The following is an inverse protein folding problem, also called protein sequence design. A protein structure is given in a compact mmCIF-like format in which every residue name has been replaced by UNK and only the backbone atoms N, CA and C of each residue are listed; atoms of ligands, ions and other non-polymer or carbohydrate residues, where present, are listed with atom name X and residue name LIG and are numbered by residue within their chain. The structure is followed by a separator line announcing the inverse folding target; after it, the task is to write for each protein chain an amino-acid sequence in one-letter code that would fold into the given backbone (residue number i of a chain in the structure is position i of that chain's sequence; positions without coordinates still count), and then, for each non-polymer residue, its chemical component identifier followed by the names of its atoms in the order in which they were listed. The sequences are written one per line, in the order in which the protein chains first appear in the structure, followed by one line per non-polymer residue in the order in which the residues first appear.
data_IF_371549741674
#
_entry.id   IF_371549741674
#
_cell.length_a   1.000
_cell.length_b   1.000
_cell.length_c   1.000
_cell.angle_alpha   90.00
_cell.angle_beta   90.00
_cell.angle_gamma   90.00
#
_symmetry.space_group_name_H-M   'P 1'
#
loop_
_entity.id
_entity.type
_entity.pdbx_description
1 polymer ?
#
# COMPACT_ATOMS: atom_id res chain seq x y z
N UNK A 1 0.01 -37.60 -18.83
CA UNK A 1 1.19 -37.85 -18.12
C UNK A 1 2.28 -36.34 -18.69
N UNK A 2 2.69 -35.72 -17.65
CA UNK A 2 3.39 -34.60 -18.06
C UNK A 2 4.82 -35.09 -18.39
N UNK A 3 5.14 -34.72 -19.48
CA UNK A 3 6.84 -35.46 -20.05
C UNK A 3 7.35 -34.51 -19.29
N UNK A 4 8.24 -35.50 -19.03
CA UNK A 4 9.95 -35.20 -17.87
C UNK A 4 9.72 -35.67 -16.07
N UNK A 5 8.51 -36.13 -15.93
CA UNK A 5 8.54 -36.46 -14.32
C UNK A 5 8.30 -37.82 -14.35
N UNK A 6 9.66 -38.58 -14.57
CA UNK A 6 9.39 -40.03 -14.27
C UNK A 6 10.82 -40.76 -13.67
N UNK A 7 11.79 -39.89 -13.24
CA UNK A 7 12.59 -40.73 -12.52
C UNK A 7 12.42 -39.97 -10.45
N UNK A 8 12.54 -41.06 -10.47
CA UNK A 8 11.88 -41.20 -8.20
C UNK A 8 10.76 -40.69 -8.05
N UNK A 9 9.71 -41.07 -8.83
CA UNK A 9 8.01 -40.90 -8.78
C UNK A 9 7.29 -41.87 -7.90
N UNK A 10 7.05 -42.21 -7.56
CA UNK A 10 6.50 -43.18 -7.01
C UNK A 10 4.68 -42.80 -7.03
N UNK A 11 4.12 -43.47 -8.68
CA UNK A 11 2.46 -43.24 -8.36
C UNK A 11 1.58 -43.97 -7.67
N UNK A 12 0.68 -43.20 -6.94
CA UNK A 12 -0.26 -43.89 -6.02
C UNK A 12 -1.64 -43.86 -6.96
N UNK A 13 -2.85 -44.76 -6.80
CA UNK A 13 -3.85 -44.52 -6.91
C UNK A 13 -4.76 -43.73 -5.88
N UNK A 14 -5.38 -42.18 -6.39
CA UNK A 14 -5.86 -41.11 -5.79
C UNK A 14 -6.97 -41.94 -4.83
N UNK A 15 -7.46 -42.03 -3.62
CA UNK A 15 -8.54 -42.15 -2.72
C UNK A 15 -9.10 -41.35 -1.71
N UNK A 16 -8.02 -40.10 -1.86
CA UNK A 16 -8.05 -38.98 -0.92
C UNK A 16 -8.24 -37.68 -1.15
N UNK A 17 -9.09 -37.10 -0.91
CA UNK A 17 -9.11 -35.44 -1.87
C UNK A 17 -8.51 -34.54 -0.76
N UNK A 18 -7.88 -33.86 -1.27
CA UNK A 18 -7.45 -32.97 -0.72
C UNK A 18 -7.68 -31.42 -1.07
N UNK A 19 -8.36 -30.66 0.09
CA UNK A 19 -8.13 -29.27 -0.13
C UNK A 19 -6.92 -28.26 -0.53
N UNK A 20 -6.59 -28.08 -1.43
CA UNK A 20 -5.54 -26.83 -1.78
C UNK A 20 -5.83 -25.64 -2.12
N UNK A 21 -5.14 -24.56 -1.72
CA UNK A 21 -5.06 -22.93 -2.08
C UNK A 21 -4.08 -22.90 -2.84
N UNK A 22 -3.53 -22.32 -4.34
CA UNK A 22 -3.28 -22.16 -5.52
C UNK A 22 -2.82 -20.52 -5.90
N UNK A 23 -1.82 -20.22 -6.50
CA UNK A 23 -2.26 -18.71 -7.36
C UNK A 23 -3.05 -19.20 -9.01
N UNK A 24 -2.54 -20.52 -9.53
CA UNK A 24 -2.91 -20.38 -10.78
C UNK A 24 -2.44 -21.69 -11.02
N UNK A 25 -3.09 -22.17 -12.35
CA UNK A 25 -1.80 -23.32 -13.12
C UNK A 25 -1.46 -22.59 -13.88
N UNK A 26 -0.18 -23.65 -14.13
CA UNK A 26 0.84 -23.64 -15.34
C UNK A 26 0.53 -24.16 -16.28
N UNK A 27 0.46 -23.65 -17.63
CA UNK A 27 1.01 -24.20 -19.43
C UNK A 27 0.82 -25.98 -18.78
N UNK A 28 1.95 -26.59 -18.13
CA UNK A 28 2.11 -28.11 -17.78
C UNK A 28 0.90 -28.42 -16.86
N UNK A 29 -0.10 -28.05 -16.87
CA UNK A 29 -1.16 -28.44 -15.77
C UNK A 29 -0.80 -28.81 -14.41
N UNK A 30 0.32 -27.61 -13.94
CA UNK A 30 0.78 -27.97 -12.47
C UNK A 30 0.39 -26.87 -11.52
N UNK A 31 -0.02 -27.09 -10.42
CA UNK A 31 -0.58 -26.05 -9.28
C UNK A 31 1.18 -25.05 -8.89
N UNK A 32 0.59 -23.45 -9.42
CA UNK A 32 1.36 -22.61 -8.81
C UNK A 32 1.64 -22.35 -7.46
N UNK A 33 2.37 -22.14 -6.45
CA UNK A 33 2.26 -21.95 -5.03
C UNK A 33 1.13 -22.68 -4.19
N UNK A 34 0.84 -24.08 -4.30
CA UNK A 34 0.21 -24.91 -3.84
C UNK A 34 0.16 -25.13 -1.82
N UNK A 35 -0.42 -24.81 -1.81
CA UNK A 35 -0.75 -24.79 -0.36
C UNK A 35 -1.91 -25.92 0.01
N UNK A 36 -1.59 -27.21 1.12
CA UNK A 36 -2.06 -27.90 1.48
C UNK A 36 -3.25 -27.58 2.70
N UNK A 37 -4.46 -27.34 2.51
CA UNK A 37 -5.60 -26.64 3.55
C UNK A 37 -6.61 -27.74 4.32
N UNK A 38 -5.93 -29.38 3.86
CA UNK A 38 -6.58 -30.36 4.80
C UNK A 38 -6.91 -30.81 3.78
N UNK A 39 -7.77 -32.42 4.32
CA UNK A 39 -8.39 -33.55 3.52
C UNK A 39 -9.98 -33.20 3.47
N UNK A 40 -10.97 -33.61 2.06
CA UNK A 40 -11.91 -33.53 2.18
C UNK A 40 -12.60 -34.77 2.47
N UNK A 41 -13.42 -35.08 3.32
CA UNK A 41 -14.04 -36.18 3.21
C UNK A 41 -15.31 -36.43 2.65
N UNK A 42 -15.94 -35.24 3.27
CA UNK A 42 -17.44 -34.68 1.84
C UNK A 42 -17.52 -35.08 0.67
N UNK A 43 -16.43 -35.34 -0.06
CA UNK A 43 -16.22 -35.63 -1.61
C UNK A 43 -15.20 -36.88 -2.18
N UNK A 44 -16.19 -37.63 -2.95
CA UNK A 44 -15.28 -38.57 -3.52
C UNK A 44 -14.41 -38.57 -4.28
N UNK A 45 -12.86 -38.98 -5.01
CA UNK A 45 -11.90 -38.48 -5.33
C UNK A 45 -12.50 -38.82 -6.85
N UNK A 46 -13.20 -39.25 -7.19
CA UNK A 46 -13.83 -40.02 -8.73
C UNK A 46 -15.08 -38.60 -8.98
N UNK A 47 -15.14 -37.53 -8.08
CA UNK A 47 -15.88 -36.73 -8.80
C UNK A 47 -15.18 -35.23 -8.61
N UNK A 48 -14.26 -35.27 -8.57
CA UNK A 48 -12.83 -34.12 -8.54
C UNK A 48 -12.61 -34.19 -10.47
N UNK A 49 -13.22 -33.03 -10.54
CA UNK A 49 -12.93 -32.45 -11.98
C UNK A 49 -12.23 -31.14 -11.81
N UNK A 50 -11.10 -31.08 -13.12
CA UNK A 50 -11.03 -29.50 -13.26
C UNK A 50 -11.71 -28.52 -13.27
N UNK A 51 -11.40 -27.53 -12.65
CA UNK A 51 -12.53 -26.28 -12.79
C UNK A 51 -11.97 -25.68 -14.09
N UNK A 52 -12.83 -25.43 -14.89
CA UNK A 52 -12.58 -24.92 -16.32
C UNK A 52 -13.29 -23.30 -16.02
N UNK A 53 -12.67 -22.88 -16.37
CA UNK A 53 -13.01 -20.90 -16.50
C UNK A 53 -14.12 -21.00 -17.68
N UNK A 54 -15.81 -20.43 -16.93
CA UNK A 54 -16.68 -20.48 -17.88
C UNK A 54 -16.24 -18.99 -18.65
N UNK A 55 -15.96 -18.87 -19.92
CA UNK A 55 -16.50 -17.62 -20.73
C UNK A 55 -16.73 -16.78 -20.36
N UNK A 56 -16.91 -15.56 -20.02
CA UNK A 56 -18.30 -14.51 -19.75
C UNK A 56 -18.49 -14.61 -21.14
N UNK A 57 -19.37 -14.05 -21.48
CA UNK A 57 -19.56 -13.52 -22.92
C UNK A 57 -19.87 -11.93 -22.93
N UNK A 58 -18.39 -11.56 -23.48
CA UNK A 58 -18.91 -9.79 -23.43
C UNK A 58 -20.19 -9.50 -24.46
N UNK A 59 -20.67 -8.43 -23.64
CA UNK A 59 -22.23 -7.79 -24.59
C UNK A 59 -20.75 -6.42 -24.10
N UNK A 60 -20.50 -6.18 -25.70
CA UNK A 60 -20.53 -4.69 -26.00
C UNK A 60 -21.30 -4.15 -26.13
N UNK A 61 -21.78 -3.07 -25.47
CA UNK A 61 -21.99 -1.50 -25.19
C UNK A 61 -21.07 -0.88 -25.04
N UNK A 62 -21.57 -0.17 -26.46
CA UNK A 62 -20.90 1.26 -26.94
C UNK A 62 -21.06 2.23 -25.63
N UNK A 63 -19.63 2.77 -24.93
CA UNK A 63 -19.73 4.00 -23.85
C UNK A 63 -19.32 5.15 -24.72
N UNK A 64 -20.13 5.63 -25.11
CA UNK A 64 -19.91 7.15 -25.62
C UNK A 64 -19.06 7.98 -24.30
N UNK A 65 -17.72 8.42 -24.38
CA UNK A 65 -17.32 9.11 -23.64
C UNK A 65 -18.20 10.75 -23.53
N UNK A 66 -18.70 11.06 -22.16
CA UNK A 66 -19.17 12.25 -21.86
C UNK A 66 -18.02 12.23 -20.80
N UNK A 67 -17.54 13.45 -20.52
CA UNK A 67 -16.15 14.20 -19.83
C UNK A 67 -17.33 14.75 -17.79
N UNK A 68 -16.81 13.33 -17.02
CA UNK A 68 -17.60 13.65 -15.80
C UNK A 68 -17.11 14.40 -15.07
N UNK A 69 -17.17 15.60 -14.61
CA UNK A 69 -16.95 16.64 -13.61
C UNK A 69 -16.60 15.95 -12.68
N UNK A 70 -16.00 16.23 -11.57
CA UNK A 70 -16.12 15.52 -10.00
C UNK A 70 -17.45 15.88 -9.55
N UNK A 71 -17.89 14.69 -8.95
CA UNK A 71 -19.32 15.05 -8.12
C UNK A 71 -18.45 15.09 -6.97
N UNK A 72 -19.11 16.08 -6.32
CA UNK A 72 -18.81 16.67 -4.74
C UNK A 72 -19.62 16.18 -3.76
N UNK A 73 -18.84 15.44 -2.93
CA UNK A 73 -19.27 14.23 -1.84
C UNK A 73 -20.52 14.32 -1.16
N UNK A 74 -21.79 14.06 -1.13
CA UNK A 74 -22.76 14.33 -0.68
C UNK A 74 -23.51 12.98 -1.03
N UNK A 75 -23.45 11.61 -1.05
CA UNK A 75 -24.43 10.49 -0.80
C UNK A 75 -24.01 9.43 -0.33
N UNK A 76 -24.55 8.82 0.22
CA UNK A 76 -24.20 7.34 1.04
C UNK A 76 -24.47 6.65 -0.41
N UNK A 77 -23.22 5.94 -0.73
CA UNK A 77 -23.01 4.54 -1.47
C UNK A 77 -23.94 3.49 -1.43
N UNK A 78 -24.56 3.67 -2.46
CA UNK A 78 -25.75 2.03 -2.46
C UNK A 78 -25.04 0.93 -2.50
N UNK A 79 -23.77 0.75 -2.36
CA UNK A 79 -22.91 -0.08 -1.82
C UNK A 79 -23.23 -1.48 -0.78
N UNK A 80 -23.74 -2.37 -0.79
CA UNK A 80 -24.13 -3.46 0.53
C UNK A 80 -22.52 -3.84 0.48
N UNK A 81 -22.58 -3.17 1.79
CA UNK A 81 -21.59 -4.01 3.23
C UNK A 81 -22.06 -5.66 3.29
N UNK A 82 -21.82 -6.34 2.98
CA UNK A 82 -22.23 -7.92 3.56
C UNK A 82 -21.34 -8.01 4.86
N UNK A 83 -21.90 -8.54 5.94
CA UNK A 83 -21.33 -8.63 7.18
C UNK A 83 -21.01 -7.63 8.21
N UNK A 84 -22.26 -6.58 7.50
CA UNK A 84 -21.71 -5.39 8.51
C UNK A 84 -20.49 -4.96 9.91
N UNK A 85 -21.31 -6.19 10.66
CA UNK A 85 -21.29 -6.32 12.16
C UNK A 85 -19.70 -7.11 12.30
N UNK A 86 -19.44 -7.81 11.00
CA UNK A 86 -18.21 -8.54 11.44
C UNK A 86 -17.00 -7.75 12.11
N UNK A 87 -16.53 -7.77 13.45
CA UNK A 87 -15.39 -7.45 14.03
C UNK A 87 -13.96 -8.01 13.17
N UNK A 88 -13.38 -6.51 12.86
CA UNK A 88 -11.72 -6.36 12.05
C UNK A 88 -10.98 -6.06 12.96
N UNK A 89 -11.40 -5.37 13.99
CA UNK A 89 -10.30 -5.46 15.23
C UNK A 89 -10.98 -5.71 16.42
N UNK A 90 -10.71 -7.16 17.67
CA UNK A 90 -11.05 -6.98 18.65
C UNK A 90 -11.49 -6.38 19.92
N UNK A 91 -10.06 -5.52 19.87
CA UNK A 91 -9.81 -5.24 20.94
C UNK A 91 -10.27 -3.34 20.75
N UNK A 92 -10.64 -2.81 19.72
CA UNK A 92 -11.00 -1.61 19.79
C UNK A 92 -13.14 -1.46 19.33
N UNK A 93 -12.88 -3.06 18.57
CA UNK A 93 -14.54 -3.15 18.61
C UNK A 93 -14.44 -2.49 17.06
N UNK A 94 -13.74 -2.44 16.27
CA UNK A 94 -13.28 -1.79 15.30
C UNK A 94 -14.46 -2.95 13.88
N UNK A 95 -15.83 -2.25 13.49
CA UNK A 95 -16.49 -3.73 12.40
C UNK A 95 -16.27 -3.34 10.92
N UNK A 96 -16.79 -4.01 10.18
CA UNK A 96 -16.90 -3.57 8.84
C UNK A 96 -17.53 -2.55 8.30
N UNK A 97 -18.29 -2.46 8.80
CA UNK A 97 -19.05 -1.15 8.59
C UNK A 97 -18.65 -0.24 9.04
N UNK A 98 -17.73 0.31 9.99
CA UNK A 98 -17.30 1.59 10.62
C UNK A 98 -16.32 1.83 9.40
N UNK A 99 -15.26 0.22 9.15
CA UNK A 99 -14.71 0.92 7.83
C UNK A 99 -14.66 1.21 6.97
N UNK A 100 -15.89 1.02 6.43
CA UNK A 100 -16.57 1.51 5.18
C UNK A 100 -17.05 3.09 5.16
N UNK A 101 -17.52 3.37 6.52
CA UNK A 101 -17.91 4.62 6.80
C UNK A 101 -16.86 5.29 6.71
N UNK A 102 -16.00 5.12 7.34
CA UNK A 102 -14.42 5.70 7.66
C UNK A 102 -13.40 6.21 6.16
N UNK A 103 -13.55 5.18 5.76
CA UNK A 103 -12.97 5.18 3.95
C UNK A 103 -14.43 6.42 3.12
N UNK A 104 -15.42 6.40 3.36
CA UNK A 104 -16.22 7.09 2.86
C UNK A 104 -15.96 8.74 3.07
N UNK A 105 -15.73 8.49 4.58
CA UNK A 105 -15.38 10.45 5.33
C UNK A 105 -14.27 10.90 4.52
N UNK A 106 -13.20 10.15 4.18
CA UNK A 106 -11.54 10.62 4.35
C UNK A 106 -11.55 10.32 2.62
N UNK A 107 -12.89 10.03 2.03
CA UNK A 107 -12.09 9.35 0.16
C UNK A 107 -11.37 10.78 -0.03
N UNK A 108 -12.31 11.54 -0.26
CA UNK A 108 -11.97 13.28 -0.86
C UNK A 108 -10.44 13.86 -0.17
N UNK A 109 -10.10 12.99 0.74
CA UNK A 109 -8.77 13.33 1.29
C UNK A 109 -7.88 12.38 0.90
N UNK A 110 -8.11 11.15 0.79
CA UNK A 110 -7.09 9.59 0.44
C UNK A 110 -7.32 9.75 -1.27
N UNK A 111 -8.04 9.80 -1.65
CA UNK A 111 -8.32 9.42 -3.09
C UNK A 111 -7.22 10.07 -3.90
N UNK A 112 -6.84 11.29 -4.06
CA UNK A 112 -5.72 12.04 -4.55
C UNK A 112 -4.39 11.06 -4.29
N UNK A 113 -4.36 10.70 -3.46
CA UNK A 113 -2.69 9.86 -3.01
C UNK A 113 -2.75 8.78 -3.56
N UNK A 114 -4.25 7.49 -3.42
CA UNK A 114 -4.02 5.85 -3.96
C UNK A 114 -4.99 6.14 -5.42
N UNK A 115 -5.69 7.21 -6.08
CA UNK A 115 -6.28 6.52 -6.97
C UNK A 115 -4.81 6.92 -8.52
N UNK A 116 -5.79 6.02 -9.29
CA UNK A 116 -4.99 5.89 -10.64
C UNK A 116 -3.15 5.32 -10.41
N UNK A 117 -3.46 4.47 -8.94
CA UNK A 117 -2.15 4.06 -8.73
C UNK A 117 -2.10 2.63 -8.41
N UNK A 118 -1.00 1.57 -9.41
CA UNK A 118 -0.73 0.10 -8.87
C UNK A 118 -0.82 0.01 -7.39
N UNK A 119 -1.63 -0.62 -6.43
CA UNK A 119 -1.91 -1.20 -5.04
C UNK A 119 -1.23 -2.21 -4.79
N UNK A 120 -0.54 -2.20 -3.78
CA UNK A 120 -0.35 -3.46 -2.38
C UNK A 120 -1.29 -3.45 -1.26
N UNK A 121 -2.14 -4.27 -0.74
CA UNK A 121 -3.23 -4.08 0.07
C UNK A 121 -2.63 -5.09 1.02
N UNK A 122 -3.26 -4.94 2.19
CA UNK A 122 -3.02 -5.88 3.68
C UNK A 122 -4.51 -6.32 3.75
N UNK A 123 -5.13 -7.51 3.24
CA UNK A 123 -6.44 -7.85 3.87
C UNK A 123 -6.55 -8.38 5.23
N UNK A 124 -7.21 -8.32 6.44
CA UNK A 124 -7.59 -9.00 7.25
C UNK A 124 -9.17 -9.26 7.39
N UNK A 125 -9.12 -10.29 6.63
CA UNK A 125 -10.56 -10.99 6.04
C UNK A 125 -11.04 -11.44 7.48
N UNK A 126 -10.61 -12.34 8.80
CA UNK A 126 -10.81 -12.93 9.71
C UNK A 126 -10.48 -11.64 10.80
N UNK A 127 -9.55 -10.64 10.66
CA UNK A 127 -9.36 -9.41 11.47
C UNK A 127 -8.54 -9.24 11.91
N UNK A 128 -7.61 -8.34 12.85
CA UNK A 128 -6.32 -7.98 13.17
C UNK A 128 -5.75 -9.18 14.23
N UNK A 129 -6.40 -9.48 14.64
CA UNK A 129 -6.20 -11.03 15.90
C UNK A 129 -6.13 -12.16 14.79
N UNK A 130 -6.05 -12.42 13.73
CA UNK A 130 -6.07 -13.65 12.96
C UNK A 130 -4.78 -13.13 11.33
N UNK A 131 -4.57 -14.18 10.68
CA UNK A 131 -3.39 -13.94 9.54
C UNK A 131 -4.24 -12.75 8.80
N UNK A 132 -3.04 -11.99 8.55
CA UNK A 132 -3.24 -10.70 7.71
C UNK A 132 -2.54 -10.94 6.15
N UNK A 133 -2.62 -11.15 5.20
CA UNK A 133 -1.58 -10.42 4.20
C UNK A 133 -1.66 -9.88 3.15
N UNK A 134 -0.12 -9.75 2.42
CA UNK A 134 -0.41 -8.50 1.48
C UNK A 134 -0.95 -9.49 -0.24
N UNK A 135 -1.73 -8.67 -0.65
CA UNK A 135 -1.85 -8.54 -1.92
C UNK A 135 -1.54 -7.39 -3.04
N UNK A 136 -1.31 -7.86 -3.82
CA UNK A 136 -0.78 -6.72 -5.24
C UNK A 136 -1.81 -7.30 -6.59
N UNK A 137 -2.62 -8.67 -6.82
CA UNK A 137 -2.71 -8.94 -7.83
C UNK A 137 -4.27 -9.52 -7.72
N UNK A 138 -5.40 -9.61 -9.00
CA UNK A 138 -6.56 -9.69 -8.62
C UNK A 138 -6.32 -11.52 -8.44
N UNK A 139 -8.04 -11.61 -7.13
CA UNK A 139 -8.11 -12.54 -7.23
C UNK A 139 -9.68 -12.97 -8.16
N UNK A 140 -10.49 -14.14 -7.78
CA UNK A 140 -11.62 -14.51 -8.69
C UNK A 140 -12.91 -12.80 -7.60
N UNK A 141 -13.19 -12.42 -8.76
CA UNK A 141 -14.31 -11.45 -8.35
C UNK A 141 -13.72 -10.08 -7.88
N UNK A 142 -13.87 -8.95 -8.51
CA UNK A 142 -13.50 -7.47 -7.90
C UNK A 142 -14.67 -6.63 -7.32
N UNK A 143 -14.71 -5.90 -6.06
CA UNK A 143 -15.79 -5.54 -6.06
C UNK A 143 -16.11 -4.09 -6.56
N UNK A 144 -17.44 -3.61 -6.64
CA UNK A 144 -17.56 -2.57 -7.22
C UNK A 144 -16.66 -1.51 -7.32
N UNK A 145 -16.22 -0.61 -7.91
CA UNK A 145 -15.11 0.64 -7.83
C UNK A 145 -13.86 -0.11 -8.03
N UNK A 146 -13.73 -1.33 -7.51
CA UNK A 146 -12.22 -1.65 -7.39
C UNK A 146 -12.03 -2.01 -9.01
N UNK A 147 -10.74 -1.86 -9.53
CA UNK A 147 -10.31 -2.17 -10.67
C UNK A 147 -8.90 -2.86 -11.21
N UNK A 148 -8.46 -3.43 -12.06
CA UNK A 148 -7.42 -3.81 -12.43
C UNK A 148 -6.70 -3.29 -13.32
N UNK A 149 -5.04 -2.94 -13.36
CA UNK A 149 -4.17 -2.69 -14.15
C UNK A 149 -3.20 -3.53 -14.87
N UNK A 150 -3.07 -3.72 -15.79
CA UNK A 150 -1.59 -4.47 -16.34
C UNK A 150 -0.11 -3.93 -16.14
N UNK A 151 0.58 -4.88 -15.33
CA UNK A 151 1.93 -4.22 -14.98
C UNK A 151 2.99 -5.21 -15.45
N UNK A 152 4.05 -4.64 -16.13
CA UNK A 152 4.94 -5.61 -16.98
C UNK A 152 5.62 -5.81 -15.68
N UNK A 153 6.12 -7.70 -15.46
CA UNK A 153 6.94 -7.72 -14.05
C UNK A 153 8.80 -7.53 -14.85
N UNK A 154 9.54 -6.96 -14.68
CA UNK A 154 10.69 -6.50 -15.72
C UNK A 154 11.77 -7.97 -15.48
N UNK A 155 11.31 -8.55 -14.20
CA UNK A 155 12.06 -9.95 -13.93
C UNK A 155 11.81 -11.00 -15.17
N UNK A 156 10.33 -11.14 -15.34
CA UNK A 156 9.95 -12.51 -16.00
C UNK A 156 9.78 -12.26 -17.49
N UNK A 157 9.39 -10.50 -17.73
CA UNK A 157 8.41 -10.84 -18.86
C UNK A 157 6.93 -10.88 -19.03
N UNK A 158 6.71 -11.12 -17.94
CA UNK A 158 5.27 -11.54 -17.72
C UNK A 158 4.82 -9.81 -17.29
N UNK A 159 3.12 -10.05 -17.57
CA UNK A 159 2.55 -9.11 -17.52
C UNK A 159 1.42 -9.61 -16.28
N UNK A 160 1.82 -8.79 -15.25
CA UNK A 160 0.98 -9.02 -13.95
C UNK A 160 -0.59 -8.20 -13.52
N UNK A 161 -1.55 -8.42 -13.47
CA UNK A 161 -2.85 -7.94 -12.86
C UNK A 161 -2.97 -7.56 -11.81
N UNK A 162 -2.67 -5.91 -11.59
CA UNK A 162 -2.31 -5.10 -10.48
C UNK A 162 -3.77 -4.54 -9.95
N UNK A 163 -4.15 -4.73 -8.62
CA UNK A 163 -5.64 -3.52 -8.24
C UNK A 163 -4.88 -2.05 -8.05
N UNK A 164 -5.85 -1.21 -8.32
CA UNK A 164 -6.47 -0.10 -8.50
C UNK A 164 -7.85 0.30 -8.81
N UNK A 165 -7.53 1.66 -7.93
CA UNK A 165 -9.03 2.49 -7.69
C UNK A 165 -9.11 3.88 -7.83
N UNK A 166 -9.80 4.66 -8.06
CA UNK A 166 -10.33 6.06 -8.45
C UNK A 166 -11.18 6.31 -8.11
N UNK A 167 -12.26 5.75 -7.03
CA UNK A 167 -13.84 6.46 -6.76
C UNK A 167 -14.01 6.30 -5.28
N UNK A 168 -14.57 6.90 -4.47
CA UNK A 168 -15.21 6.29 -3.78
C UNK A 168 -15.67 4.90 -3.13
N UNK A 169 -16.37 4.80 -4.39
CA UNK A 169 -16.94 3.24 -4.35
C UNK A 169 -15.83 2.46 -4.26
N UNK A 170 -15.03 2.54 -4.91
CA UNK A 170 -13.07 1.24 -4.72
C UNK A 170 -13.03 1.30 -3.12
N UNK A 171 -13.36 2.55 -2.69
CA UNK A 171 -12.18 2.86 -1.48
C UNK A 171 -13.76 1.60 -0.11
N UNK A 172 -14.59 1.92 -0.70
CA UNK A 172 -15.69 0.81 -0.18
C UNK A 172 -15.63 -0.23 -0.76
N UNK A 173 -15.03 -0.57 -1.36
CA UNK A 173 -14.80 -2.39 -2.36
C UNK A 173 -13.54 -2.22 -1.52
N UNK A 174 -12.96 -1.94 -1.30
CA UNK A 174 -11.39 -2.07 -0.40
C UNK A 174 -12.32 -2.51 1.43
N UNK A 175 -12.77 -2.11 1.87
CA UNK A 175 -13.43 -2.11 3.09
C UNK A 175 -14.43 -3.67 3.14
N UNK A 176 -15.10 -3.92 1.87
CA UNK A 176 -16.17 -4.87 1.70
C UNK A 176 -14.98 -6.51 1.67
N UNK A 177 -13.38 -6.15 0.72
CA UNK A 177 -12.55 -7.28 1.08
C UNK A 177 -11.98 -7.03 2.57
N UNK A 178 -12.50 -6.28 3.61
CA UNK A 178 -11.47 -6.98 4.83
C UNK A 178 -10.01 -5.73 4.73
N UNK A 179 -10.03 -4.79 3.65
CA UNK A 179 -8.97 -4.47 3.41
C UNK A 179 -8.50 -3.15 4.26
N UNK A 180 -7.62 -3.59 5.30
CA UNK A 180 -7.01 -2.06 6.37
C UNK A 180 -5.93 -1.46 6.10
N UNK A 181 -5.38 -2.13 5.07
CA UNK A 181 -3.74 -0.85 4.59
C UNK A 181 -3.90 -0.81 2.99
N UNK A 182 -3.40 0.43 2.77
CA UNK A 182 -3.96 0.69 1.06
C UNK A 182 -2.40 0.93 0.99
N UNK A 183 -1.26 0.45 0.16
CA UNK A 183 -0.18 1.03 -0.46
C UNK A 183 0.23 0.96 -1.57
N UNK A 184 0.30 2.49 -2.24
CA UNK A 184 -0.01 2.72 -3.18
C UNK A 184 1.75 2.84 -3.89
N UNK A 185 2.12 2.23 -5.11
CA UNK A 185 3.44 2.56 -5.56
C UNK A 185 3.61 4.28 -5.68
N UNK A 186 4.65 4.85 -5.90
CA UNK A 186 5.38 6.71 -6.09
C UNK A 186 4.98 6.81 -7.44
N UNK A 187 4.21 5.83 -8.28
CA UNK A 187 3.67 6.45 -9.68
C UNK A 187 2.47 6.02 -10.14
N UNK A 188 1.99 6.74 -11.06
CA UNK A 188 0.84 6.52 -11.49
C UNK A 188 0.36 5.75 -12.59
N UNK A 189 -0.68 5.28 -12.91
CA UNK A 189 -0.82 4.28 -14.09
C UNK A 189 -0.59 4.82 -14.81
N UNK A 190 -0.75 5.90 -15.62
CA UNK A 190 -0.42 6.29 -17.02
C UNK A 190 1.14 7.06 -17.20
N UNK A 191 2.21 6.42 -15.91
CA UNK A 191 3.23 6.74 -16.21
C UNK A 191 4.47 5.99 -14.85
N UNK A 192 3.62 4.41 -15.17
CA UNK A 192 4.23 3.64 -14.23
C UNK A 192 6.03 3.32 -14.08
N UNK A 193 6.57 4.17 -14.92
CA UNK A 193 7.63 4.04 -15.48
C UNK A 193 8.83 5.29 -14.56
N UNK A 194 7.95 6.17 -13.75
CA UNK A 194 8.50 7.75 -13.53
C UNK A 194 7.43 8.00 -12.09
N UNK A 195 8.56 8.23 -11.10
CA UNK A 195 7.86 8.45 -9.74
C UNK A 195 7.37 9.73 -10.19
N UNK A 196 6.47 10.15 -9.38
CA UNK A 196 5.66 11.78 -9.06
C UNK A 196 6.12 11.84 -7.64
N UNK A 197 6.57 11.18 -6.94
CA UNK A 197 7.10 11.60 -5.55
C UNK A 197 8.24 11.01 -4.85
N UNK A 198 9.46 11.24 -4.07
CA UNK A 198 10.09 11.08 -3.26
C UNK A 198 9.45 10.66 -2.05
N UNK A 199 9.96 9.46 -1.37
CA UNK A 199 9.23 9.14 0.12
C UNK A 199 10.79 8.54 0.91
N UNK A 200 10.95 8.82 2.49
CA UNK A 200 11.36 8.66 2.88
C UNK A 200 11.11 7.89 4.44
N UNK A 201 10.94 6.87 4.90
CA UNK A 201 10.14 6.23 5.87
C UNK A 201 11.49 6.29 6.68
N UNK A 202 10.79 6.95 7.80
CA UNK A 202 11.69 6.89 9.25
C UNK A 202 11.72 6.03 10.19
N UNK A 203 11.99 5.16 10.09
CA UNK A 203 11.85 3.78 11.15
C UNK A 203 12.86 3.76 12.55
N UNK A 204 12.21 4.04 13.66
CA UNK A 204 12.89 4.56 14.71
C UNK A 204 13.08 2.88 15.38
N UNK A 205 13.79 2.60 16.22
CA UNK A 205 14.01 1.44 17.08
C UNK A 205 13.51 1.67 18.15
N UNK A 206 12.75 1.04 18.98
CA UNK A 206 12.28 1.40 20.46
C UNK A 206 12.69 1.95 21.26
N UNK A 207 14.24 2.01 21.50
CA UNK A 207 14.90 2.95 22.13
C UNK A 207 14.90 5.04 21.45
N UNK A 208 14.23 4.87 20.48
CA UNK A 208 14.66 6.29 20.01
C UNK A 208 13.27 7.31 20.47
N UNK A 209 13.31 7.97 21.05
CA UNK A 209 12.20 9.07 21.50
C UNK A 209 11.53 9.58 20.61
N UNK A 210 10.92 10.41 21.11
CA UNK A 210 9.66 11.40 19.73
C UNK A 210 11.10 12.36 19.68
N UNK A 211 11.09 13.36 20.28
CA UNK A 211 11.93 14.62 20.53
C UNK A 211 13.49 14.23 19.06
N UNK A 212 13.91 13.15 19.54
CA UNK A 212 14.92 12.57 18.14
C UNK A 212 14.47 12.54 16.86
N UNK A 213 13.56 11.27 16.95
CA UNK A 213 12.59 10.81 15.45
C UNK A 213 12.35 12.79 15.15
N UNK A 214 11.40 13.32 15.38
CA UNK A 214 11.10 14.76 15.57
C UNK A 214 12.05 15.80 14.74
N UNK A 215 13.36 15.78 15.33
CA UNK A 215 14.55 16.26 14.80
C UNK A 215 15.04 15.61 13.34
N UNK A 216 15.11 14.25 13.67
CA UNK A 216 15.53 13.97 12.29
C UNK A 216 14.57 14.17 10.86
N UNK A 217 13.37 14.36 11.42
CA UNK A 217 12.06 14.64 10.61
C UNK A 217 12.48 16.24 10.11
N UNK A 218 12.64 16.93 10.83
CA UNK A 218 13.39 18.23 10.51
C UNK A 218 14.61 18.66 9.69
N UNK A 219 15.33 17.53 9.89
CA UNK A 219 16.77 17.66 9.19
C UNK A 219 16.39 17.23 7.54
N UNK A 220 14.85 16.54 7.77
CA UNK A 220 15.10 16.38 5.53
C UNK A 220 14.32 17.35 5.25
N UNK A 221 13.74 17.62 6.10
CA UNK A 221 12.78 18.82 5.20
C UNK A 221 13.62 19.90 5.05
N UNK A 222 15.05 20.33 6.32
CA UNK A 222 16.21 21.20 5.84
C UNK A 222 16.74 20.95 4.58
N UNK A 223 17.36 19.47 4.54
CA UNK A 223 17.58 18.83 3.14
C UNK A 223 17.15 19.20 1.68
N UNK A 224 15.71 19.26 1.72
CA UNK A 224 14.65 19.43 0.78
C UNK A 224 14.71 21.05 0.46
N UNK A 225 14.55 21.89 1.46
CA UNK A 225 14.77 23.42 1.05
C UNK A 225 15.80 23.77 0.87
N UNK A 226 17.24 23.11 0.82
CA UNK A 226 18.57 23.74 0.51
C UNK A 226 18.44 23.10 -1.17
N UNK A 227 17.56 22.41 -1.33
CA UNK A 227 17.95 21.93 -2.64
C UNK A 227 16.39 22.50 -3.58
N UNK A 228 16.09 23.45 -3.07
CA UNK A 228 14.21 23.85 -3.02
C UNK A 228 13.10 23.02 -3.39
N UNK A 229 12.96 22.30 -2.65
CA UNK A 229 12.28 20.98 -3.06
C UNK A 229 11.07 21.42 -1.43
N UNK A 230 9.92 21.45 -1.53
CA UNK A 230 8.93 21.30 -0.63
C UNK A 230 8.40 19.66 -0.47
N UNK A 231 8.20 19.44 0.94
CA UNK A 231 8.07 18.50 1.55
C UNK A 231 6.99 18.49 2.43
N UNK A 232 6.56 17.46 2.44
CA UNK A 232 5.11 17.13 2.89
C UNK A 232 5.49 15.90 4.30
N UNK A 233 4.40 16.15 5.22
CA UNK A 233 5.20 15.13 6.48
C UNK A 233 3.82 14.31 6.92
N UNK A 234 3.93 12.51 7.38
CA UNK A 234 2.84 11.96 8.05
C UNK A 234 3.46 10.81 9.11
N UNK A 235 2.45 10.52 9.91
CA UNK A 235 2.64 9.42 10.80
C UNK A 235 2.57 8.25 9.58
N UNK A 236 3.35 7.30 9.94
CA UNK A 236 3.27 5.64 9.23
C UNK A 236 1.62 5.03 10.61
N UNK A 237 0.80 5.55 11.34
CA UNK A 237 0.09 5.21 11.83
C UNK A 237 1.06 3.96 13.18
N UNK A 238 2.42 4.07 12.95
CA UNK A 238 3.02 3.36 13.83
C UNK A 238 4.24 3.86 14.73
N UNK A 239 5.38 3.73 14.67
CA UNK A 239 6.02 4.52 15.31
C UNK A 239 7.25 5.57 14.48
N UNK A 240 7.11 5.38 12.86
CA UNK A 240 7.56 5.88 11.95
C UNK A 240 6.94 7.29 11.75
N UNK A 241 7.66 7.88 10.70
CA UNK A 241 7.05 9.22 10.18
C UNK A 241 7.56 8.83 8.72
N UNK A 242 6.77 9.16 7.54
CA UNK A 242 7.27 9.44 6.09
C UNK A 242 7.05 10.80 6.31
N UNK A 243 8.29 11.56 5.12
CA UNK A 243 8.48 12.68 4.80
C UNK A 243 8.60 12.57 3.32
N UNK A 244 7.84 13.35 2.73
CA UNK A 244 7.41 12.95 1.08
C UNK A 244 7.45 14.48 0.49
N UNK A 245 7.91 14.41 -1.11
CA UNK A 245 8.06 15.05 -1.73
C UNK A 245 7.95 15.34 -3.33
N UNK A 246 6.62 15.37 -3.18
CA UNK A 246 6.35 15.51 -4.63
C UNK A 246 7.12 16.13 -5.54
N UNK A 247 7.28 15.45 -7.10
CA UNK A 247 7.77 16.02 -8.11
C UNK A 247 7.18 15.32 -9.22
N UNK A 248 7.82 15.88 -10.58
CA UNK A 248 6.76 15.86 -11.85
C UNK A 248 7.28 14.64 -12.41
N UNK A 249 6.91 13.39 -12.58
CA UNK A 249 6.91 12.04 -13.32
C UNK A 249 7.68 12.34 -14.80
N UNK A 250 9.48 13.08 -14.46
CA UNK A 250 10.17 13.16 -15.36
C UNK A 250 11.18 12.24 -15.43
N UNK A 251 11.62 11.92 -14.32
CA UNK A 251 12.55 10.97 -14.14
C UNK A 251 12.43 9.68 -13.40
N UNK A 252 13.34 8.83 -14.14
CA UNK A 252 13.06 7.24 -13.90
C UNK A 252 13.23 6.90 -12.43
N UNK A 253 13.30 5.57 -12.31
CA UNK A 253 12.87 5.25 -10.85
C UNK A 253 14.37 4.78 -10.54
N UNK A 254 15.83 4.66 -11.31
CA UNK A 254 16.77 4.48 -10.83
C UNK A 254 17.30 5.81 -10.14
N UNK A 255 17.27 6.74 -11.49
CA UNK A 255 17.46 8.38 -10.84
C UNK A 255 17.10 8.77 -9.63
N UNK A 256 15.60 9.07 -9.42
CA UNK A 256 15.18 8.74 -7.98
C UNK A 256 15.96 8.55 -7.18
N UNK A 257 15.86 6.96 -7.30
CA UNK A 257 16.21 5.93 -5.97
C UNK A 257 17.76 6.16 -5.81
N UNK A 258 18.66 6.72 -6.97
CA UNK A 258 19.97 7.18 -6.27
C UNK A 258 20.24 8.44 -5.32
N UNK A 259 19.29 9.45 -6.05
CA UNK A 259 19.06 10.72 -5.51
C UNK A 259 18.73 10.10 -3.62
N UNK A 260 17.58 9.65 -3.73
CA UNK A 260 17.08 8.75 -1.82
C UNK A 260 18.11 8.56 -1.51
N UNK A 261 19.13 7.45 -1.91
CA UNK A 261 20.33 7.33 -1.56
C UNK A 261 21.08 8.28 -0.74
N UNK A 262 21.64 8.96 -1.70
CA UNK A 262 22.78 10.16 -2.11
C UNK A 262 22.08 10.39 -0.28
N UNK A 263 21.05 11.47 -0.29
CA UNK A 263 20.46 12.28 1.04
C UNK A 263 20.53 11.12 1.80
N UNK A 264 19.52 9.54 2.14
CA UNK A 264 20.45 8.93 3.95
C UNK A 264 21.85 8.87 3.90
N UNK A 265 22.46 8.45 3.12
CA UNK A 265 23.78 8.71 2.99
C UNK A 265 24.48 9.58 3.92
N UNK A 266 24.29 11.05 2.88
CA UNK A 266 24.59 12.38 3.48
C UNK A 266 24.28 12.63 5.32
N UNK A 267 23.21 11.93 5.20
CA UNK A 267 22.43 12.25 7.00
C UNK A 267 23.25 11.39 7.89
N UNK A 268 23.38 9.95 7.05
CA UNK A 268 24.07 8.82 8.21
C UNK A 268 25.09 9.23 8.59
N UNK A 269 26.00 9.55 7.61
CA UNK A 269 27.69 10.41 7.86
C UNK A 269 27.66 11.46 8.92
N UNK A 270 26.74 12.38 8.99
CA UNK A 270 26.73 13.05 9.98
C UNK A 270 26.62 12.74 11.75
N UNK A 271 25.69 11.72 11.71
CA UNK A 271 25.81 11.02 12.55
C UNK A 271 25.57 9.21 12.93
N UNK A 272 26.52 8.95 12.60
CA UNK A 272 26.40 7.13 12.13
C UNK A 272 25.93 6.75 13.51
N UNK A 273 26.76 6.91 14.39
CA UNK A 273 25.60 6.33 15.88
C UNK A 273 23.68 6.40 16.05
N UNK A 274 23.53 7.70 15.44
CA UNK A 274 21.91 7.50 15.25
C UNK A 274 21.21 7.16 14.01
N UNK A 275 22.17 7.52 12.80
CA UNK A 275 21.39 6.69 11.43
C UNK A 275 21.49 5.43 10.97
N UNK A 276 21.05 4.84 10.17
CA UNK A 276 21.41 3.74 9.58
C UNK A 276 21.05 3.62 8.62
N UNK A 277 21.39 3.28 7.21
CA UNK A 277 20.96 3.06 5.91
C UNK A 277 20.93 1.89 5.40
N UNK A 278 21.27 0.44 6.22
CA UNK A 278 21.06 -0.64 5.77
C UNK A 278 20.09 -1.77 6.23
N UNK A 279 19.70 -1.83 5.64
CA UNK A 279 18.56 -2.70 6.02
C UNK A 279 18.42 -4.12 7.28
N UNK A 280 19.32 -4.05 7.41
CA UNK A 280 19.77 -5.06 8.63
C UNK A 280 19.66 -5.20 9.83
N UNK A 281 18.40 -5.87 10.37
CA UNK A 281 17.53 -5.33 12.09
C UNK A 281 18.57 -5.42 12.80
N UNK A 282 19.73 -6.05 12.90
CA UNK A 282 21.28 -6.16 13.79
C UNK A 282 21.44 -4.66 14.19
N UNK A 283 21.61 -4.32 13.58
CA UNK A 283 22.52 -2.22 12.73
C UNK A 283 21.48 -1.55 13.64
N UNK A 284 19.85 -1.94 13.42
CA UNK A 284 19.11 -1.08 13.83
C UNK A 284 19.03 -0.79 15.48
N UNK A 285 19.73 -1.52 16.16
CA UNK A 285 19.31 -1.32 17.60
C UNK A 285 19.95 0.30 18.21
N UNK A 286 18.79 1.13 19.10
CA UNK A 286 19.51 2.44 18.99
C UNK A 286 19.24 3.07 18.09
N UNK A 287 18.80 3.09 16.96
CA UNK A 287 19.23 3.89 15.85
C UNK A 287 18.11 4.63 15.01
N UNK A 288 17.69 5.26 14.04
CA UNK A 288 16.71 5.42 13.18
C UNK A 288 16.91 4.67 11.87
N UNK A 289 16.31 3.64 10.98
CA UNK A 289 16.43 2.90 10.17
C UNK A 289 15.75 4.35 9.10
N UNK A 290 16.60 4.80 7.71
CA UNK A 290 16.49 5.57 6.79
C UNK A 290 16.24 5.03 5.11
N UNK A 291 14.90 4.64 5.69
CA UNK A 291 14.56 3.94 4.29
C UNK A 291 13.78 4.94 3.44
N UNK A 292 14.98 4.58 2.37
CA UNK A 292 14.67 4.88 0.84
C UNK A 292 14.59 4.17 -0.33
N UNK A 293 14.45 3.40 0.38
CA UNK A 293 13.86 2.24 -0.94
C UNK A 293 12.88 1.88 -1.30
N UNK A 294 11.86 3.03 -0.79
CA UNK A 294 10.09 3.00 -0.83
C UNK A 294 10.36 3.85 -2.09
N UNK A 295 11.47 4.26 -2.66
CA UNK A 295 11.84 4.88 -4.35
C UNK A 295 12.50 4.04 -5.43
N UNK A 296 12.09 2.61 -5.06
CA UNK A 296 12.06 2.01 -6.07
C UNK A 296 11.07 1.31 -6.80
N UNK A 297 11.17 0.91 -8.19
CA UNK A 297 9.89 0.69 -9.12
C UNK A 297 8.96 -0.93 -8.01
N UNK A 298 7.77 -0.88 -7.90
CA UNK A 298 7.16 -1.67 -7.33
C UNK A 298 7.15 -1.96 -5.92
N UNK A 299 8.46 -0.82 -5.50
CA UNK A 299 8.11 -0.84 -4.04
C UNK A 299 7.03 0.29 -3.96
N UNK A 300 6.50 0.00 -2.38
CA UNK A 300 5.11 0.93 -1.88
C UNK A 300 5.11 1.37 -0.46
N UNK A 301 4.43 2.52 -0.35
CA UNK A 301 4.33 3.04 1.33
C UNK A 301 2.97 3.19 1.46
N UNK A 302 2.57 2.99 2.88
CA UNK A 302 1.11 3.50 3.52
C UNK A 302 0.96 4.40 3.29
N UNK A 303 -0.62 4.60 2.41
CA UNK A 303 -1.26 6.16 1.98
C UNK A 303 -1.42 6.98 2.82
N UNK A 304 -1.60 7.94 3.07
CA UNK A 304 -1.77 9.00 3.80
C UNK A 304 -3.37 8.49 4.10
N UNK A 305 -4.37 8.57 5.44
CA UNK A 305 -5.56 7.94 5.44
C UNK A 305 -5.69 6.98 5.78
N UNK A 306 -4.67 5.75 5.42
CA UNK A 306 -4.70 4.10 5.49
C UNK A 306 -4.90 3.87 7.00
N UNK A 307 -5.45 3.39 7.01
CA UNK A 307 -5.43 2.41 8.83
C UNK A 307 -4.55 2.05 8.35
N UNK A 308 -4.06 1.30 9.52
CA UNK A 308 -3.21 0.04 9.73
C UNK A 308 -3.73 -1.15 10.87
N UNK A 309 -2.96 -2.19 9.99
CA UNK A 309 -3.69 -3.94 10.94
C UNK A 309 -2.63 -3.79 12.09
N UNK A 310 -2.53 -3.19 13.19
CA UNK A 310 -2.97 -3.02 14.28
C UNK A 310 -3.86 -3.16 15.02
N UNK A 311 -3.03 -3.76 16.31
CA UNK A 311 -4.23 -3.26 17.83
C UNK A 311 -4.43 -1.93 17.93
N UNK A 312 -6.03 -1.71 18.18
CA UNK A 312 -6.63 0.15 18.38
C UNK A 312 -6.93 0.34 16.42
N UNK A 313 -6.58 -0.04 15.61
CA UNK A 313 -6.32 0.10 14.27
C UNK A 313 -6.05 1.94 14.00
N UNK A 314 -4.58 1.90 14.31
CA UNK A 314 -4.24 3.37 13.91
C UNK A 314 -4.05 3.82 12.53
N UNK A 315 -4.29 5.53 12.38
CA UNK A 315 -3.89 6.08 10.99
C UNK A 315 -2.88 6.46 10.49
N UNK A 316 -2.83 6.29 8.94
CA UNK A 316 -1.28 6.59 8.53
C UNK A 316 -1.75 8.03 8.19
N UNK A 317 -1.49 9.18 9.44
CA UNK A 317 -2.30 10.94 9.34
C UNK A 317 -1.12 11.68 8.75
N UNK A 318 -1.52 12.61 8.00
CA UNK A 318 -0.75 13.79 7.37
C UNK A 318 -0.83 14.66 8.28
N UNK A 319 0.93 15.06 8.56
CA UNK A 319 0.78 16.30 9.86
C UNK A 319 1.50 17.69 8.92
N UNK A 320 1.24 18.67 9.88
CA UNK A 320 1.69 20.17 9.90
C UNK A 320 3.39 19.89 10.25
N UNK A 321 4.16 20.69 10.14
CA UNK A 321 5.67 20.57 10.91
C UNK A 321 5.77 21.24 11.85
N UNK A 322 4.47 21.67 12.47
CA UNK A 322 4.44 22.46 13.77
C UNK A 322 4.17 21.55 14.60
N UNK A 323 3.49 20.14 14.05
CA UNK A 323 3.19 19.39 15.38
C UNK A 323 4.29 18.41 15.78
N UNK A 324 5.29 18.29 15.19
CA UNK A 324 6.62 17.78 15.34
C UNK A 324 7.14 18.17 16.47
N UNK A 325 6.36 19.67 17.36
CA UNK A 325 6.98 20.63 18.65
C UNK A 325 5.97 19.56 19.77
N UNK A 326 5.25 19.01 19.55
CA UNK A 326 4.46 18.13 20.45
C UNK A 326 5.31 17.61 21.29
N UNK A 327 4.86 17.42 22.78
CA UNK A 327 5.75 16.74 23.66
C UNK A 327 5.79 15.04 23.55
N UNK A 328 4.56 14.26 22.99
CA UNK A 328 3.95 13.30 22.44
C UNK A 328 3.98 13.27 20.91
N UNK A 329 4.47 11.81 20.24
CA UNK A 329 4.33 11.63 19.22
C UNK A 329 2.62 11.52 18.84
N UNK A 330 2.01 12.24 17.77
CA UNK A 330 0.44 12.03 17.51
C UNK A 330 0.14 10.65 17.24
N UNK A 331 -0.87 10.74 17.67
CA UNK A 331 -1.86 8.95 17.02
C UNK A 331 -2.87 9.24 17.30
N UNK A 332 -3.52 8.65 15.82
CA UNK A 332 -5.27 8.72 15.67
C UNK A 332 -5.60 7.16 15.32
N UNK A 333 -6.78 6.75 15.67
CA UNK A 333 -7.34 5.69 15.77
C UNK A 333 -8.50 5.96 14.86
N UNK A 334 -9.18 4.74 13.86
CA UNK A 334 -10.55 5.02 13.47
C UNK A 334 -11.40 4.98 14.08
N UNK A 335 -11.23 4.39 15.44
CA UNK A 335 -12.29 4.46 16.18
C UNK A 335 -12.81 5.51 17.03
N UNK A 336 -11.55 6.68 17.09
CA UNK A 336 -11.76 7.88 17.04
C UNK A 336 -11.51 8.58 16.59
N UNK A 337 -11.99 8.31 15.43
CA UNK A 337 -12.36 9.66 13.93
C UNK A 337 -13.34 10.83 14.69
N UNK A 338 -14.66 10.75 15.29
CA UNK A 338 -15.04 11.66 15.65
C UNK A 338 -14.14 12.35 16.51
N UNK A 339 -13.28 12.41 16.66
CA UNK A 339 -12.65 13.42 17.91
C UNK A 339 -11.29 14.37 16.93
N UNK A 340 -10.57 13.47 16.04
CA UNK A 340 -9.94 14.48 14.83
C UNK A 340 -10.94 14.41 13.50
N UNK A 341 -11.89 14.35 13.19
CA UNK A 341 -12.17 14.25 12.19
C UNK A 341 -12.54 15.84 11.46
N UNK A 342 -12.54 16.90 12.77
CA UNK A 342 -12.07 18.38 12.26
C UNK A 342 -11.16 18.73 11.47
N UNK A 343 -9.72 17.60 11.54
CA UNK A 343 -8.49 18.20 10.83
C UNK A 343 -9.12 17.57 8.97
N UNK A 344 -10.21 17.22 8.97
CA UNK A 344 -10.37 17.21 7.54
C UNK A 344 -10.36 18.55 6.47
N UNK A 345 -11.40 19.68 7.68
CA UNK A 345 -11.39 21.37 7.08
C UNK A 345 -10.15 21.85 6.91
N UNK A 346 -9.15 21.45 7.38
CA UNK A 346 -7.56 21.96 7.20
C UNK A 346 -6.22 20.76 6.85
N UNK A 347 -6.36 20.71 5.66
CA UNK A 347 -5.59 19.06 5.03
C UNK A 347 -4.21 19.54 4.89
N UNK A 348 -3.24 19.09 5.67
CA UNK A 348 -1.81 19.39 5.79
C UNK A 348 -1.15 19.38 4.48
N UNK A 349 -1.86 17.95 3.44
CA UNK A 349 -1.32 17.90 2.33
C UNK A 349 -2.05 18.76 0.77
N UNK A 350 -2.77 19.53 1.73
CA UNK A 350 -4.06 19.96 0.34
C UNK A 350 -3.04 20.54 -0.85
N UNK A 351 -2.03 20.64 -1.45
CA UNK A 351 -0.96 21.36 -1.62
C UNK A 351 -0.35 20.12 -2.48
N UNK A 352 0.06 19.36 -1.81
CA UNK A 352 0.92 17.89 -2.28
C UNK A 352 0.42 17.85 -3.79
N UNK A 353 -0.71 17.81 -3.89
CA UNK A 353 -0.82 17.29 -5.70
C UNK A 353 -1.15 17.77 -6.65
N UNK A 354 -1.13 19.43 -6.26
CA UNK A 354 -1.04 20.79 -7.36
C UNK A 354 0.58 21.22 -7.34
N UNK A 355 1.30 20.88 -6.68
CA UNK A 355 2.84 20.93 -6.65
C UNK A 355 3.40 20.66 -7.65
N UNK A 356 4.11 21.29 -8.17
CA UNK A 356 4.38 20.80 -9.96
C UNK A 356 6.22 20.76 -9.54
N UNK A 357 6.44 20.48 -8.60
CA UNK A 357 8.15 21.16 -8.31
C UNK A 357 9.09 19.84 -9.41
N UNK A 358 10.14 20.23 -9.42
CA UNK A 358 10.85 19.29 -10.41
C UNK A 358 12.44 19.02 -9.67
N UNK A 359 12.79 17.32 -9.48
CA UNK A 359 13.97 17.23 -9.23
C UNK A 359 15.11 17.10 -10.56
N UNK A 360 15.66 18.35 -10.35
CA UNK A 360 16.67 19.61 -11.25
C UNK A 360 17.67 18.16 -10.87
N UNK A 361 18.73 18.49 -12.11
CA UNK A 361 20.11 17.81 -12.45
C UNK A 361 21.10 18.93 -11.22
N UNK A 362 20.53 19.86 -11.18
CA UNK A 362 21.37 20.74 -10.19
C UNK A 362 21.65 20.41 -8.84
N UNK A 363 20.11 20.07 -8.06
CA UNK A 363 19.76 19.37 -7.25
C UNK A 363 20.24 17.57 -6.82
N UNK A 364 20.08 17.14 -7.86
CA UNK A 364 20.49 15.62 -7.87
C UNK A 364 22.33 15.73 -7.70
N UNK A 365 22.97 16.89 -8.27
CA UNK A 365 24.61 16.78 -8.09
C UNK A 365 24.90 17.70 -6.92
N UNK A 366 23.71 18.05 -5.97
CA UNK A 366 24.12 19.09 -4.85
C UNK A 366 24.47 18.02 -3.52
N UNK A 367 23.80 16.55 -4.07
CA UNK A 367 23.46 15.88 -2.86
C UNK A 367 24.43 14.62 -3.55
N UNK A 368 25.07 14.23 -4.39
CA UNK A 368 25.99 13.36 -4.85
C UNK A 368 28.01 13.87 -4.92
N UNK A 369 28.07 15.00 -4.34
CA UNK A 369 29.21 15.61 -3.80
C UNK A 369 28.76 15.47 -1.96
#
# INVERSE_FOLDING_TARGET
MPKGVSKGVHWVQPTLVAQISFANWTRDNLLRQAAFKGLREDKPAKEVVRESAVPQKHSQRDAAAKSARPRTAQGATDLPITHPEKLLDKESGMTKQMLAEYYLEVAERMLPHVGDRPLSILRCPEGTGKQCFFQKHIGLGLPKGVQSIPVLNRKTGETEDYLTLSTSDGLVGMAQMGVLEIHPWGSRNESMEKPDRIIFDLDPDEAVDWKTLAITAKLFRAVFEEIGLESYLKTTGGKGLHIVAPIRAENEWQVVKKFAHEVVLRIEKEQPDLYVTKMTKALRKNRIYLDYLRNDRGSTAVAPYSPRARSGVPVALPLEWRELNSKTRPVFHVTDFAKWRKRLNSDPWATMTTNKQRLTAQAIKKMSG
#
